data_IF_310721484624
#
_entry.id   IF_310721484624
#
_cell.length_a   1.000
_cell.length_b   1.000
_cell.length_c   1.000
_cell.angle_alpha   90.00
_cell.angle_beta   90.00
_cell.angle_gamma   90.00
#
_symmetry.space_group_name_H-M   'P 1'
#
loop_
_entity.id
_entity.type
_entity.pdbx_description
1 polymer ?
#
# COMPACT_ATOMS: atom_id res chain seq x y z
N UNK A 1 -18.18 -10.31 12.85
CA UNK A 1 -17.39 -11.70 12.58
C UNK A 1 -15.98 -11.16 11.30
N UNK A 2 -16.30 -10.48 10.56
CA UNK A 2 -15.48 -9.89 9.45
C UNK A 2 -14.13 -9.13 10.10
N UNK A 3 -14.40 -8.15 11.19
CA UNK A 3 -13.26 -7.18 11.84
C UNK A 3 -12.49 -8.24 12.28
N UNK A 4 -12.85 -9.29 13.05
CA UNK A 4 -12.02 -9.85 13.89
C UNK A 4 -11.49 -11.37 13.00
N UNK A 5 -11.69 -11.33 11.59
CA UNK A 5 -11.13 -12.84 11.00
C UNK A 5 -9.69 -11.57 10.09
N UNK A 6 -10.10 -10.40 10.10
CA UNK A 6 -9.40 -9.20 9.60
C UNK A 6 -8.64 -8.11 10.06
N UNK A 7 -8.25 -8.18 11.13
CA UNK A 7 -8.18 -7.68 12.02
C UNK A 7 -6.48 -7.67 11.99
N UNK A 8 -6.05 -8.75 11.92
CA UNK A 8 -4.81 -8.77 11.98
C UNK A 8 -3.87 -7.80 10.61
N UNK A 9 -4.98 -8.71 9.72
CA UNK A 9 -4.15 -7.66 8.03
C UNK A 9 -4.38 -6.37 8.56
N UNK A 10 -5.40 -5.93 8.89
CA UNK A 10 -5.38 -4.51 9.21
C UNK A 10 -4.78 -3.44 10.10
N UNK A 11 -3.77 -4.56 11.24
CA UNK A 11 -2.68 -3.59 11.81
C UNK A 11 -1.59 -4.47 10.88
N UNK A 12 -1.33 -5.08 10.42
CA UNK A 12 -0.02 -5.42 9.32
C UNK A 12 0.19 -5.03 8.15
N UNK A 13 -0.86 -4.57 7.27
CA UNK A 13 -0.85 -3.92 6.00
C UNK A 13 0.06 -2.62 6.04
N UNK A 14 -0.14 -1.70 6.78
CA UNK A 14 0.12 -0.29 6.91
C UNK A 14 1.72 -0.63 7.68
N UNK A 15 1.71 -1.47 8.14
CA UNK A 15 3.59 -1.67 9.12
C UNK A 15 4.27 -2.51 7.19
N UNK A 16 3.35 -3.39 6.81
CA UNK A 16 4.16 -3.75 5.70
C UNK A 16 4.18 -2.64 4.84
N UNK A 17 3.73 -1.62 4.33
CA UNK A 17 3.82 -0.56 3.67
C UNK A 17 4.92 0.09 4.05
N UNK A 18 4.90 0.26 4.98
CA UNK A 18 5.85 1.13 5.71
C UNK A 18 7.59 0.39 5.53
N UNK A 19 7.34 -0.84 5.98
CA UNK A 19 8.71 -1.39 5.29
C UNK A 19 9.36 -1.42 4.34
N UNK A 20 8.28 -2.03 3.40
CA UNK A 20 8.90 -2.05 1.59
C UNK A 20 9.17 -0.47 1.32
N UNK A 21 8.42 0.47 1.83
CA UNK A 21 8.99 1.75 1.12
C UNK A 21 10.37 2.10 1.45
N UNK A 22 10.21 1.73 3.06
CA UNK A 22 11.49 2.04 3.60
C UNK A 22 12.95 1.01 3.24
N UNK A 23 12.77 0.10 2.76
CA UNK A 23 13.46 -0.44 1.81
C UNK A 23 13.61 -0.16 0.44
N UNK A 24 12.76 0.58 -0.44
CA UNK A 24 12.98 1.23 -1.75
C UNK A 24 13.71 2.49 -0.83
N UNK A 25 14.06 3.16 -0.19
CA UNK A 25 13.98 4.29 0.14
C UNK A 25 15.96 4.00 0.25
N UNK A 26 16.31 3.09 1.23
CA UNK A 26 17.66 2.52 1.05
C UNK A 26 18.59 1.97 0.02
N UNK A 27 17.90 1.49 -1.01
CA UNK A 27 18.37 0.76 -2.02
C UNK A 27 18.20 2.19 -3.46
N UNK A 28 17.28 3.05 -3.31
CA UNK A 28 17.57 4.78 -3.71
C UNK A 28 18.89 5.11 -3.82
N UNK A 29 18.77 5.36 -2.06
CA UNK A 29 19.71 6.60 -1.47
C UNK A 29 21.27 5.52 -2.00
N UNK A 30 21.34 4.36 -1.72
CA UNK A 30 22.41 3.42 -1.50
C UNK A 30 22.93 3.40 -3.30
N UNK A 31 22.33 3.05 -3.58
CA UNK A 31 22.30 2.61 -5.67
C UNK A 31 22.86 4.26 -6.52
N UNK A 32 22.30 5.54 -5.79
CA UNK A 32 22.10 6.67 -5.95
C UNK A 32 23.45 7.45 -6.68
N UNK A 33 24.27 7.60 -5.34
CA UNK A 33 25.34 8.74 -4.81
C UNK A 33 26.50 8.25 -5.72
N UNK A 34 27.22 6.79 -5.31
CA UNK A 34 29.15 7.09 -5.67
C UNK A 34 29.50 7.67 -4.54
N UNK A 35 29.24 7.77 -3.84
CA UNK A 35 29.66 8.87 -2.46
C UNK A 35 29.21 7.98 -1.22
N UNK A 36 30.70 7.56 -1.04
CA UNK A 36 30.95 6.81 0.34
C UNK A 36 30.88 7.02 1.62
N UNK A 37 30.61 8.48 1.32
CA UNK A 37 30.02 9.50 2.99
C UNK A 37 28.72 9.34 3.10
N UNK A 38 27.63 8.45 3.19
CA UNK A 38 26.84 8.44 3.52
C UNK A 38 26.64 8.54 4.91
N UNK A 39 26.34 10.00 5.41
CA UNK A 39 26.07 9.83 7.21
C UNK A 39 24.99 8.97 7.46
N UNK A 40 24.81 8.17 8.28
CA UNK A 40 24.28 7.38 8.60
C UNK A 40 21.88 8.11 9.02
N UNK A 41 23.06 9.61 9.70
CA UNK A 41 21.54 10.02 9.86
C UNK A 41 20.57 10.30 8.40
N UNK A 42 21.12 11.09 7.77
CA UNK A 42 20.69 10.74 6.03
C UNK A 42 19.73 9.78 5.44
N UNK A 43 20.06 8.35 6.03
CA UNK A 43 19.36 7.54 5.22
C UNK A 43 18.73 6.86 6.09
N UNK A 44 18.58 7.03 7.70
CA UNK A 44 17.53 7.20 8.62
C UNK A 44 16.56 8.36 8.36
N UNK A 45 16.90 9.30 7.90
CA UNK A 45 15.53 10.24 7.63
C UNK A 45 14.98 10.34 6.34
N UNK A 46 15.39 9.75 5.36
CA UNK A 46 15.02 9.09 4.19
C UNK A 46 14.44 8.16 4.09
N UNK A 47 15.06 6.89 4.84
CA UNK A 47 13.83 5.86 5.18
C UNK A 47 12.53 6.49 6.23
N UNK A 48 12.41 6.88 6.94
CA UNK A 48 11.66 7.32 7.91
C UNK A 48 10.45 8.30 6.91
N UNK A 49 11.09 9.03 5.96
CA UNK A 49 10.18 9.62 5.20
C UNK A 49 8.95 8.85 4.35
N UNK A 50 9.92 7.83 3.39
CA UNK A 50 9.72 7.26 2.57
C UNK A 50 8.50 5.89 2.96
N UNK A 51 8.90 5.67 4.39
CA UNK A 51 7.95 4.62 5.27
C UNK A 51 6.74 5.17 5.51
N UNK A 52 6.67 6.49 6.13
CA UNK A 52 5.33 7.35 6.34
C UNK A 52 4.76 7.57 5.20
N UNK A 53 5.70 7.32 3.89
CA UNK A 53 4.65 7.47 2.23
C UNK A 53 4.28 5.71 2.53
N UNK A 54 5.21 4.96 2.38
CA UNK A 54 4.44 3.54 2.58
C UNK A 54 3.65 3.35 3.47
N UNK A 55 3.28 3.64 4.39
CA UNK A 55 1.76 3.28 5.91
C UNK A 55 1.20 4.31 5.21
N UNK A 56 1.05 5.36 4.58
CA UNK A 56 -0.31 5.96 4.21
C UNK A 56 -0.37 5.10 2.72
N UNK A 57 0.33 5.08 1.80
CA UNK A 57 -0.26 3.88 1.01
C UNK A 57 -0.55 2.79 1.31
N UNK A 58 0.24 1.70 2.17
CA UNK A 58 -0.88 0.60 2.97
C UNK A 58 -2.03 0.85 3.60
N UNK A 59 -2.15 2.12 3.85
CA UNK A 59 -3.42 2.44 4.52
C UNK A 59 -4.82 2.35 4.04
N UNK A 60 -4.12 3.31 2.74
CA UNK A 60 -5.58 3.39 1.76
C UNK A 60 -5.48 1.97 0.86
N UNK A 61 -4.88 1.11 0.33
CA UNK A 61 -4.93 0.15 -0.05
C UNK A 61 -5.46 -0.77 1.05
N UNK A 62 -5.53 -1.19 2.88
CA UNK A 62 -5.91 -1.64 3.41
C UNK A 62 -7.64 -1.29 3.66
N UNK A 63 -7.83 0.02 3.88
CA UNK A 63 -9.30 0.50 3.51
C UNK A 63 -9.77 0.14 1.98
N UNK A 64 -9.26 0.08 1.48
CA UNK A 64 -9.80 0.00 -0.18
C UNK A 64 -10.08 -1.26 -0.18
N UNK A 65 -9.23 -2.49 -0.03
CA UNK A 65 -9.67 -4.07 0.24
C UNK A 65 -10.56 -4.57 1.08
N UNK A 66 -10.72 -4.14 2.14
CA UNK A 66 -11.57 -4.03 3.60
C UNK A 66 -13.00 -4.02 3.13
N UNK A 67 -12.86 -2.42 2.82
CA UNK A 67 -14.25 -1.77 1.91
C UNK A 67 -14.90 -2.62 0.80
N UNK A 68 -13.98 -2.82 -0.06
CA UNK A 68 -14.49 -3.88 -0.97
C UNK A 68 -15.26 -5.45 -0.84
N UNK A 69 -14.36 -6.32 0.17
CA UNK A 69 -14.82 -7.06 0.66
C UNK A 69 -16.27 -7.06 1.67
N UNK A 70 -16.03 -5.79 2.56
CA UNK A 70 -17.54 -5.22 2.82
C UNK A 70 -18.94 -5.36 2.01
N UNK A 71 -18.43 -4.52 0.97
CA UNK A 71 -19.66 -4.47 0.07
C UNK A 71 -20.37 -5.90 -0.43
N UNK A 72 -19.24 -6.07 -0.88
CA UNK A 72 -19.62 -7.42 -2.01
C UNK A 72 -19.50 -8.65 -1.10
N UNK A 73 -19.01 -8.76 -0.07
CA UNK A 73 -19.29 -10.33 0.53
C UNK A 73 -19.34 -9.76 2.44
N UNK A 74 -20.54 -9.13 2.83
CA UNK A 74 -20.22 -8.68 4.32
C UNK A 74 -20.35 -9.99 5.06
N UNK A 75 -21.22 -11.30 4.40
CA UNK A 75 -21.63 -12.68 5.43
C UNK A 75 -20.22 -13.14 4.90
N UNK A 76 -19.60 -13.37 4.43
CA UNK A 76 -18.49 -14.11 4.14
C UNK A 76 -18.82 -15.42 3.39
N UNK A 77 -19.94 -15.31 2.43
CA UNK A 77 -20.75 -16.04 1.58
C UNK A 77 -20.07 -16.62 0.57
N UNK A 78 -18.95 -15.56 -0.08
CA UNK A 78 -18.25 -16.15 -1.41
C UNK A 78 -17.65 -17.15 -1.04
N UNK A 79 -17.06 -17.40 -2.19
CA UNK A 79 -15.82 -18.43 -2.77
C UNK A 79 -14.39 -17.81 -2.24
N UNK A 80 -13.33 -18.36 -1.42
CA UNK A 80 -12.15 -18.02 -1.47
C UNK A 80 -11.57 -17.12 -2.59
N UNK A 81 -11.48 -17.49 -3.83
CA UNK A 81 -11.24 -16.98 -4.69
C UNK A 81 -11.78 -15.53 -5.13
N UNK A 82 -13.21 -15.44 -5.30
CA UNK A 82 -13.62 -14.26 -5.10
C UNK A 82 -13.56 -13.04 -4.04
N UNK A 83 -13.31 -13.77 -2.60
CA UNK A 83 -12.20 -12.65 -1.88
C UNK A 83 -11.38 -12.41 -1.59
N UNK A 84 -10.21 -12.96 -2.33
CA UNK A 84 -8.89 -12.69 -2.97
C UNK A 84 -9.22 -11.65 -3.85
N UNK A 85 -9.68 -11.64 -5.04
CA UNK A 85 -9.97 -10.71 -5.68
C UNK A 85 -10.60 -9.33 -5.65
N UNK A 86 -11.74 -9.88 -4.71
CA UNK A 86 -12.07 -8.60 -3.99
C UNK A 86 -11.45 -7.72 -3.52
N UNK A 87 -10.23 -8.33 -2.60
CA UNK A 87 -9.53 -7.55 -1.43
C UNK A 87 -8.29 -7.26 -2.56
N UNK A 88 -7.43 -7.88 -3.43
CA UNK A 88 -6.63 -7.23 -4.61
C UNK A 88 -7.58 -6.37 -5.12
N UNK A 89 -8.41 -5.73 -5.87
CA UNK A 89 -8.86 -4.85 -6.57
C UNK A 89 -9.23 -3.52 -5.82
N UNK A 90 -10.18 -4.03 -4.43
CA UNK A 90 -10.32 -3.27 -3.79
C UNK A 90 -8.90 -2.48 -3.13
N UNK A 91 -7.49 -3.25 -2.61
CA UNK A 91 -6.22 -2.45 -2.66
C UNK A 91 -5.64 -1.62 -3.57
N UNK A 92 -6.06 -2.25 -5.09
CA UNK A 92 -5.64 -1.50 -5.99
C UNK A 92 -6.57 0.21 -6.46
N UNK A 93 -7.64 0.07 -6.39
CA UNK A 93 -8.49 1.26 -6.18
C UNK A 93 -8.18 2.22 -5.04
N UNK A 94 -8.07 2.01 -3.92
CA UNK A 94 -7.91 2.30 -2.60
C UNK A 94 -6.58 3.20 -2.87
N UNK A 95 -5.42 2.80 -3.50
CA UNK A 95 -4.04 3.66 -3.70
C UNK A 95 -4.22 4.53 -4.92
N UNK A 96 -4.66 4.03 -5.61
CA UNK A 96 -5.28 4.77 -7.53
C UNK A 96 -6.23 6.01 -6.83
N UNK A 97 -7.03 6.25 -5.69
CA UNK A 97 -7.57 7.05 -5.40
C UNK A 97 -7.03 7.93 -4.89
N UNK A 98 -6.16 7.44 -3.51
CA UNK A 98 -5.32 8.30 -3.01
C UNK A 98 -4.31 8.99 -4.21
N UNK A 99 -3.98 8.75 -5.08
CA UNK A 99 -2.78 9.06 -5.67
C UNK A 99 -3.31 10.31 -6.86
N UNK A 100 -4.49 9.97 -7.19
CA UNK A 100 -5.48 10.72 -7.92
C UNK A 100 -5.73 12.08 -6.86
N UNK A 101 -6.05 11.62 -5.68
CA UNK A 101 -6.56 13.24 -4.76
C UNK A 101 -5.19 13.85 -4.78
N UNK A 102 -3.60 12.94 -4.39
CA UNK A 102 -2.25 13.84 -4.56
C UNK A 102 -2.07 14.35 -5.44
N UNK A 103 -2.47 13.66 -6.94
CA UNK A 103 -1.74 14.41 -7.84
C UNK A 103 -2.90 15.95 -8.27
N UNK A 104 -4.13 15.76 -7.91
CA UNK A 104 -4.84 16.68 -8.22
C UNK A 104 -4.46 17.87 -6.90
N UNK A 105 -4.16 17.61 -5.69
CA UNK A 105 -3.54 18.40 -5.34
C UNK A 105 -2.02 19.26 -5.45
N UNK A 106 -1.22 18.62 -6.45
CA UNK A 106 -0.25 18.97 -6.59
C UNK A 106 -0.36 19.77 -8.16
N UNK A 107 -1.20 19.54 -8.86
CA UNK A 107 -2.14 20.63 -9.85
C UNK A 107 -2.62 21.38 -9.45
N UNK A 108 -3.02 21.68 -8.36
CA UNK A 108 -3.53 23.17 -7.72
C UNK A 108 -2.28 23.94 -7.48
N UNK A 109 -1.18 23.16 -7.18
CA UNK A 109 0.38 23.76 -6.74
C UNK A 109 1.22 23.94 -7.68
N UNK A 110 0.79 24.20 -9.01
CA UNK A 110 1.45 24.27 -10.13
C UNK A 110 2.50 23.61 -10.35
N UNK A 111 2.47 22.27 -9.87
CA UNK A 111 3.60 21.07 -9.97
C UNK A 111 2.86 19.73 -10.65
N UNK A 112 2.48 20.14 -12.27
CA UNK A 112 2.09 19.38 -12.87
C UNK A 112 2.98 18.28 -13.12
N UNK A 113 4.36 18.55 -12.80
CA UNK A 113 5.28 17.12 -13.28
C UNK A 113 5.17 16.41 -12.19
N UNK A 114 5.49 16.75 -10.91
CA UNK A 114 4.83 15.26 -10.18
C UNK A 114 3.26 15.03 -9.70
N UNK A 115 2.59 15.67 -10.28
CA UNK A 115 1.02 14.70 -10.52
C UNK A 115 1.04 13.99 -11.78
N UNK A 116 1.68 13.59 -13.16
CA UNK A 116 2.02 12.23 -13.51
C UNK A 116 2.93 11.10 -13.11
N UNK A 117 4.16 11.68 -12.55
CA UNK A 117 4.81 10.96 -11.53
C UNK A 117 4.17 10.27 -10.31
N UNK A 118 3.63 10.92 -9.75
CA UNK A 118 2.13 10.61 -8.70
C UNK A 118 1.70 9.19 -9.14
N UNK A 119 0.56 9.62 -9.91
CA UNK A 119 -0.35 8.80 -10.60
C UNK A 119 0.55 7.20 -11.48
N UNK A 120 1.65 7.58 -11.71
CA UNK A 120 2.71 6.23 -12.12
C UNK A 120 2.82 5.47 -11.02
N UNK A 121 3.70 6.11 -10.06
CA UNK A 121 3.65 5.45 -8.47
C UNK A 121 2.34 4.68 -7.91
N UNK A 122 1.34 5.02 -8.05
CA UNK A 122 -0.05 4.90 -7.67
C UNK A 122 -0.73 3.49 -8.92
N UNK A 123 -0.16 3.57 -9.23
CA UNK A 123 -0.51 2.08 -10.47
C UNK A 123 0.42 0.76 -9.55
N UNK A 124 2.04 1.70 -9.41
CA UNK A 124 2.96 0.69 -9.51
C UNK A 124 2.70 -0.30 -8.05
N UNK A 125 2.41 0.63 -7.09
CA UNK A 125 2.36 0.30 -5.57
C UNK A 125 0.82 -0.27 -5.04
N UNK A 126 -0.20 0.26 -6.19
CA UNK A 126 -1.59 -0.03 -6.27
C UNK A 126 -1.16 -1.61 -6.42
N UNK A 127 -0.69 -2.21 -7.25
CA UNK A 127 -0.01 -3.32 -8.23
C UNK A 127 0.21 -4.15 -7.20
N UNK A 128 1.44 -3.83 -6.37
CA UNK A 128 2.46 -4.54 -5.35
C UNK A 128 1.55 -4.82 -3.49
N UNK A 129 0.10 -3.42 -3.71
CA UNK A 129 -0.16 -3.84 -2.74
C UNK A 129 -1.60 -4.73 -3.14
N UNK A 130 -2.04 -5.06 -4.07
CA UNK A 130 -3.30 -5.83 -4.73
C UNK A 130 -2.19 -7.62 -3.98
N UNK A 131 -1.22 -7.79 -4.60
CA UNK A 131 -0.44 -9.21 -4.16
C UNK A 131 -0.54 -9.35 -2.72
N UNK A 132 0.17 -7.96 -1.94
CA UNK A 132 0.00 -8.56 -0.33
C UNK A 132 -1.50 -8.33 0.18
N UNK A 133 -2.14 -7.97 -0.57
CA UNK A 133 -3.37 -7.91 0.07
C UNK A 133 -4.02 -9.52 -0.56
N UNK A 134 -3.80 -9.92 -1.29
CA UNK A 134 -4.22 -11.82 -2.00
C UNK A 134 -3.36 -12.46 -0.77
N UNK A 135 -2.21 -12.34 -0.37
CA UNK A 135 -1.43 -13.17 -0.10
C UNK A 135 -2.50 -12.99 1.60
N UNK A 136 -2.65 -11.96 2.25
CA UNK A 136 -3.21 -11.62 3.81
C UNK A 136 -4.34 -12.75 3.70
N UNK A 137 -5.15 -12.28 2.39
CA UNK A 137 -6.43 -13.26 2.56
C UNK A 137 -6.32 -14.46 2.56
N UNK A 138 -5.19 -14.56 1.51
CA UNK A 138 -4.87 -16.08 1.46
C UNK A 138 -4.38 -16.78 2.90
N UNK A 139 -3.74 -16.09 3.64
CA UNK A 139 -3.18 -16.58 5.04
C UNK A 139 -4.67 -16.51 5.92
N UNK A 140 -5.11 -15.66 6.34
CA UNK A 140 -6.36 -15.56 7.28
C UNK A 140 -7.26 -16.59 6.71
N UNK A 141 -7.74 -17.02 5.55
CA UNK A 141 -8.77 -18.21 5.05
C UNK A 141 -7.94 -19.82 5.35
N UNK A 142 -6.77 -19.70 5.35
CA UNK A 142 -5.91 -21.01 6.20
C UNK A 142 -6.21 -21.35 7.34
N UNK A 143 -5.84 -20.39 8.50
CA UNK A 143 -5.92 -20.26 9.89
C UNK A 143 -7.29 -20.63 10.39
N UNK A 144 -7.63 -20.98 9.79
CA UNK A 144 -9.42 -21.13 10.55
C UNK A 144 -9.94 -22.35 9.75
N UNK A 145 -9.55 -23.20 8.90
CA UNK A 145 -9.99 -24.95 9.42
C UNK A 145 -9.08 -25.29 10.14
#
# INVERSE_FOLDING_TARGET
>A
MMIHRYWRIAVFAPIVGFLLAAGVAVVMTDAGSGETEFRFWFVVLSMANYGVIGLVIGAAAMFGGLATVAMFDRHLTKSRRVRIFLAAFGAVVGVLLLSVGVAVALTMMDDAAYAGITIAFGLVFGLAASVVAAVMVLYADRHRR
#
